data_IF_056322560294
#
_entry.id   IF_056322560294
#
_cell.length_a   1.000
_cell.length_b   1.000
_cell.length_c   1.000
_cell.angle_alpha   90.00
_cell.angle_beta   90.00
_cell.angle_gamma   90.00
#
_symmetry.space_group_name_H-M   'P 1'
#
loop_
_entity.id
_entity.type
_entity.pdbx_description
1 polymer ?
#
# COMPACT_ATOMS: atom_id res chain seq x y z
N UNK A 1 43.64 -45.27 -14.62
CA UNK A 1 43.27 -45.32 -13.34
C UNK A 1 42.18 -44.14 -13.19
N UNK A 2 41.14 -44.32 -12.85
CA UNK A 2 39.63 -43.69 -12.49
C UNK A 2 39.40 -42.83 -11.21
N UNK A 3 39.51 -41.58 -11.16
CA UNK A 3 38.65 -41.17 -9.94
C UNK A 3 37.32 -40.18 -10.32
N UNK A 4 36.30 -40.20 -9.65
CA UNK A 4 34.73 -40.23 -9.71
C UNK A 4 34.75 -38.62 -9.99
N UNK A 5 33.43 -38.56 -10.56
CA UNK A 5 32.78 -37.29 -10.24
C UNK A 5 31.46 -37.47 -9.41
N UNK A 6 31.86 -36.50 -8.49
CA UNK A 6 30.75 -36.94 -7.46
C UNK A 6 29.29 -35.75 -7.72
N UNK A 7 28.10 -36.70 -7.69
CA UNK A 7 26.89 -36.14 -8.28
C UNK A 7 26.63 -35.48 -7.30
N UNK A 8 25.91 -34.14 -7.01
CA UNK A 8 25.29 -33.50 -6.30
C UNK A 8 23.64 -34.17 -6.39
N UNK A 9 22.89 -34.16 -5.19
CA UNK A 9 21.71 -35.07 -4.97
C UNK A 9 20.49 -34.22 -5.37
N UNK A 10 19.22 -34.50 -5.85
CA UNK A 10 18.32 -33.66 -6.85
C UNK A 10 17.43 -33.31 -5.63
N UNK A 11 17.08 -33.52 -3.79
CA UNK A 11 16.77 -33.48 -3.06
C UNK A 11 17.08 -31.96 -2.37
N UNK A 12 17.97 -31.30 -2.46
CA UNK A 12 18.32 -30.24 -1.58
C UNK A 12 17.24 -29.08 -2.67
N UNK A 13 17.53 -29.00 -4.06
CA UNK A 13 17.18 -27.85 -5.00
C UNK A 13 15.25 -28.29 -4.09
N UNK A 14 14.75 -28.98 -4.29
CA UNK A 14 13.03 -28.93 -3.95
C UNK A 14 13.13 -28.62 -2.74
N UNK A 15 14.15 -28.51 -1.86
CA UNK A 15 13.40 -27.87 0.13
C UNK A 15 13.53 -26.12 -0.01
N UNK A 16 14.23 -25.74 -0.97
CA UNK A 16 14.04 -24.70 -1.54
C UNK A 16 13.01 -23.41 -2.11
N UNK A 17 12.53 -24.17 -2.93
CA UNK A 17 11.71 -24.02 -4.11
C UNK A 17 10.11 -24.19 -2.89
N UNK A 18 10.15 -25.67 -2.40
CA UNK A 18 8.96 -25.69 -1.52
C UNK A 18 8.84 -24.03 0.04
N UNK A 19 9.82 -23.75 0.07
CA UNK A 19 9.80 -22.80 1.43
C UNK A 19 9.44 -21.40 0.61
N UNK A 20 9.03 -20.96 -0.57
CA UNK A 20 8.80 -19.88 -1.15
C UNK A 20 7.59 -20.42 -1.55
N UNK A 21 6.88 -21.37 -2.04
CA UNK A 21 5.62 -22.10 -1.78
C UNK A 21 4.87 -21.91 -0.59
N UNK A 22 5.45 -22.32 0.41
CA UNK A 22 4.78 -22.05 1.55
C UNK A 22 4.73 -20.52 2.30
N UNK A 23 5.51 -20.08 2.32
CA UNK A 23 5.38 -18.46 2.46
C UNK A 23 4.22 -17.79 1.51
N UNK A 24 4.53 -17.89 0.30
CA UNK A 24 3.34 -17.67 -0.64
C UNK A 24 2.36 -17.91 -0.49
N UNK A 25 1.94 -19.34 0.02
CA UNK A 25 0.63 -19.84 -0.17
C UNK A 25 0.44 -19.59 1.23
N UNK A 26 1.32 -19.79 2.55
CA UNK A 26 0.55 -19.04 3.60
C UNK A 26 0.01 -17.21 3.71
N UNK A 27 1.15 -16.71 3.29
CA UNK A 27 0.52 -15.10 2.59
C UNK A 27 -0.67 -14.84 2.12
N UNK A 28 -0.95 -15.96 1.19
CA UNK A 28 -2.38 -16.22 0.44
C UNK A 28 -3.27 -16.78 0.99
N UNK A 29 -2.94 -17.74 1.80
CA UNK A 29 -3.76 -18.67 2.45
C UNK A 29 -4.38 -17.79 4.19
N UNK A 30 -3.87 -17.11 5.23
CA UNK A 30 -3.93 -16.07 5.84
C UNK A 30 -4.77 -14.99 5.34
N UNK A 31 -5.15 -14.67 3.98
CA UNK A 31 -6.01 -13.86 3.46
C UNK A 31 -6.73 -14.19 3.01
N UNK A 32 -7.45 -15.83 3.18
CA UNK A 32 -8.35 -16.52 2.65
C UNK A 32 -9.03 -17.02 3.85
N UNK A 33 -8.74 -17.05 5.21
CA UNK A 33 -9.07 -17.38 6.28
C UNK A 33 -9.59 -16.42 7.05
N UNK A 34 -9.46 -14.81 6.63
CA UNK A 34 -10.17 -14.54 6.82
C UNK A 34 -11.75 -14.25 6.34
N UNK A 35 -12.21 -14.67 6.59
CA UNK A 35 -14.20 -14.99 6.21
C UNK A 35 -14.46 -14.27 7.64
N UNK A 36 -14.37 -12.95 7.60
CA UNK A 36 -14.70 -12.33 8.53
C UNK A 36 -16.32 -11.98 8.60
N UNK A 37 -16.66 -13.18 9.85
CA UNK A 37 -18.22 -13.29 9.92
C UNK A 37 -18.51 -11.08 10.92
N UNK A 38 -19.61 -10.84 9.68
CA UNK A 38 -19.96 -9.43 10.60
C UNK A 38 -20.46 -9.41 11.84
N UNK A 39 -19.87 -8.32 12.65
CA UNK A 39 -20.43 -8.14 14.41
C UNK A 39 -21.98 -7.32 13.69
N UNK A 40 -22.83 -8.02 14.29
CA UNK A 40 -24.49 -7.47 14.17
C UNK A 40 -24.16 -6.16 15.09
N UNK A 41 -23.99 -5.06 14.09
CA UNK A 41 -24.72 -3.61 14.98
C UNK A 41 -25.77 -3.98 15.00
N UNK A 42 -26.26 -3.58 16.26
CA UNK A 42 -27.78 -3.51 16.30
C UNK A 42 -28.13 -1.68 15.50
N UNK A 43 -29.19 -1.81 14.75
CA UNK A 43 -29.59 -0.73 14.32
C UNK A 43 -30.21 0.42 15.47
N UNK A 44 -30.06 1.75 15.45
CA UNK A 44 -30.45 2.58 15.71
C UNK A 44 -31.63 3.03 15.62
N UNK A 45 -32.46 3.47 16.88
CA UNK A 45 -33.74 3.52 16.85
C UNK A 45 -34.21 4.80 15.91
N UNK A 46 -35.84 4.78 15.12
CA UNK A 46 -36.48 6.23 14.47
C UNK A 46 -36.43 6.89 15.21
N UNK A 47 -36.30 7.54 14.66
CA UNK A 47 -37.10 9.25 15.09
C UNK A 47 -36.59 10.40 14.39
N UNK A 48 -37.29 10.97 13.66
CA UNK A 48 -38.97 11.22 13.27
C UNK A 48 -39.06 12.08 12.71
N UNK A 49 -39.46 12.26 10.89
CA UNK A 49 -39.82 13.07 10.44
C UNK A 49 -40.25 14.59 10.88
N UNK A 50 -39.52 15.84 10.21
CA UNK A 50 -40.32 17.00 10.82
C UNK A 50 -40.66 17.60 9.66
N UNK A 51 -41.96 17.28 9.16
CA UNK A 51 -42.90 18.08 8.14
C UNK A 51 -43.14 19.51 8.81
N UNK A 52 -42.74 20.65 7.59
CA UNK A 52 -42.95 22.01 7.87
C UNK A 52 -44.01 22.54 7.96
N UNK A 53 -45.04 22.86 8.54
CA UNK A 53 -45.97 23.74 9.02
C UNK A 53 -46.29 25.19 9.70
N UNK A 54 -47.08 26.16 8.86
CA UNK A 54 -47.46 27.38 9.50
C UNK A 54 -48.10 27.98 10.47
N UNK A 55 -47.85 29.37 10.77
CA UNK A 55 -47.79 29.76 11.96
C UNK A 55 -49.54 29.82 12.29
N UNK A 56 -49.75 29.74 13.68
CA UNK A 56 -50.67 30.85 14.30
C UNK A 56 -51.02 30.63 15.74
N UNK A 57 -51.45 32.00 16.35
CA UNK A 57 -51.48 32.77 17.52
C UNK A 57 -51.69 32.23 18.69
N UNK A 58 -50.92 32.22 19.77
CA UNK A 58 -51.40 32.63 21.17
C UNK A 58 -52.28 33.53 21.19
N UNK A 59 -53.52 33.23 22.31
CA UNK A 59 -53.33 34.49 23.66
C UNK A 59 -53.01 34.07 24.77
N UNK A 60 -52.84 35.36 25.54
CA UNK A 60 -52.29 35.61 26.77
C UNK A 60 -52.90 35.14 27.90
N UNK A 61 -52.40 35.15 28.99
CA UNK A 61 -52.11 34.28 30.74
C UNK A 61 -51.83 33.93 31.48
N UNK A 62 -51.53 33.79 32.79
CA UNK A 62 -50.83 35.56 33.47
C UNK A 62 -50.07 34.66 34.47
N UNK A 63 -49.69 35.94 35.76
CA UNK A 63 -49.02 35.15 36.84
C UNK A 63 -49.08 34.41 37.85
N UNK A 64 -47.76 34.05 38.23
CA UNK A 64 -47.67 34.05 39.97
C UNK A 64 -47.11 32.90 40.55
N UNK A 65 -45.70 33.36 40.61
CA UNK A 65 -45.28 33.76 42.25
C UNK A 65 -45.60 32.69 42.84
N UNK A 66 -44.55 32.46 43.77
CA UNK A 66 -44.51 31.62 45.44
C UNK A 66 -43.47 30.78 45.52
N UNK A 67 -42.56 30.57 45.51
CA UNK A 67 -41.73 31.42 47.44
C UNK A 67 -41.64 29.71 48.73
N UNK A 68 -40.81 29.78 49.14
CA UNK A 68 -39.69 29.08 49.86
C UNK A 68 -40.37 27.54 49.59
N UNK A 69 -39.37 26.57 50.68
CA UNK A 69 -38.42 26.55 51.52
C UNK A 69 -38.15 25.47 52.16
N UNK A 70 -36.34 25.11 51.81
CA UNK A 70 -36.00 24.12 52.91
C UNK A 70 -36.33 22.85 53.47
N UNK A 71 -36.11 21.56 53.29
CA UNK A 71 -35.71 20.95 54.17
C UNK A 71 -34.80 19.58 53.88
N UNK A 72 -33.48 19.90 53.50
CA UNK A 72 -32.59 18.60 54.55
C UNK A 72 -32.58 16.79 54.33
N UNK A 73 -32.01 16.88 54.31
CA UNK A 73 -31.09 15.58 54.40
C UNK A 73 -31.39 14.03 53.91
N UNK A 74 -30.69 13.36 53.17
CA UNK A 74 -30.47 12.38 53.76
C UNK A 74 -28.91 11.80 52.81
N UNK A 75 -28.06 11.35 53.50
CA UNK A 75 -26.27 10.74 52.72
C UNK A 75 -27.06 9.61 51.84
N UNK A 76 -26.57 9.98 50.06
CA UNK A 76 -26.44 8.45 49.82
C UNK A 76 -24.80 9.38 49.28
N UNK A 77 -23.40 9.43 49.42
CA UNK A 77 -22.12 9.39 48.99
C UNK A 77 -21.83 7.83 49.12
N UNK A 78 -21.86 7.04 47.97
CA UNK A 78 -21.05 6.14 47.94
C UNK A 78 -21.79 5.31 46.89
N UNK A 79 -21.49 5.65 45.12
CA UNK A 79 -21.79 5.47 44.27
C UNK A 79 -21.48 6.24 42.91
N UNK A 80 -21.02 7.46 43.06
CA UNK A 80 -20.37 8.24 42.16
C UNK A 80 -18.91 8.49 41.78
N UNK A 81 -18.54 7.79 42.23
CA UNK A 81 -16.59 7.63 42.33
C UNK A 81 -16.40 6.72 40.73
N UNK A 82 -16.84 5.53 40.32
CA UNK A 82 -16.53 4.92 39.26
C UNK A 82 -17.20 5.17 38.10
N UNK A 83 -18.36 5.99 37.95
CA UNK A 83 -18.68 6.70 36.49
C UNK A 83 -17.89 7.39 36.18
N UNK A 84 -17.83 8.56 36.97
CA UNK A 84 -17.51 9.74 36.74
C UNK A 84 -16.17 9.67 35.86
N UNK A 85 -15.27 8.62 36.59
CA UNK A 85 -13.61 8.41 36.46
C UNK A 85 -13.91 7.53 34.70
N UNK A 86 -14.62 6.34 34.32
CA UNK A 86 -14.87 5.95 33.39
C UNK A 86 -15.09 7.20 32.54
N UNK A 87 -16.23 7.52 32.43
CA UNK A 87 -16.85 8.77 31.43
C UNK A 87 -15.73 10.00 31.27
N UNK A 88 -14.72 10.40 32.39
CA UNK A 88 -13.74 10.94 31.91
C UNK A 88 -12.47 10.92 31.09
N UNK A 89 -11.98 9.43 31.75
CA UNK A 89 -11.17 8.61 31.01
C UNK A 89 -11.79 7.82 29.55
N UNK A 90 -12.56 7.81 29.25
CA UNK A 90 -13.45 7.33 27.51
C UNK A 90 -13.75 8.82 26.64
N UNK A 91 -13.80 10.05 27.41
CA UNK A 91 -13.66 11.22 27.12
C UNK A 91 -12.14 11.47 26.63
N UNK A 92 -11.58 11.44 27.46
CA UNK A 92 -10.05 11.47 27.49
C UNK A 92 -9.12 11.28 26.19
N UNK A 93 -9.84 9.21 26.03
CA UNK A 93 -9.76 8.15 24.81
C UNK A 93 -9.90 8.88 23.56
N UNK A 94 -11.07 9.27 23.59
CA UNK A 94 -12.04 10.18 22.55
C UNK A 94 -11.41 11.11 21.80
N UNK A 95 -10.82 11.95 23.07
CA UNK A 95 -9.57 13.26 22.51
C UNK A 95 -8.90 12.93 22.09
N UNK A 96 -8.14 11.72 22.62
CA UNK A 96 -6.77 11.62 21.95
C UNK A 96 -6.93 10.67 20.52
N UNK A 97 -7.91 9.91 20.37
CA UNK A 97 -7.94 9.07 18.83
C UNK A 97 -8.62 10.34 17.79
N UNK A 98 -9.21 11.51 18.24
CA UNK A 98 -9.59 12.18 17.59
C UNK A 98 -8.43 12.98 16.73
N UNK A 99 -7.40 13.51 18.11
CA UNK A 99 -5.98 14.24 17.74
C UNK A 99 -5.25 13.61 16.59
N UNK A 100 -5.26 12.17 16.96
CA UNK A 100 -4.18 11.15 16.37
C UNK A 100 -5.00 11.38 15.17
N UNK A 101 -6.11 11.17 14.64
CA UNK A 101 -6.92 11.51 13.40
C UNK A 101 -6.85 12.52 12.17
N UNK A 102 -6.66 13.39 13.63
CA UNK A 102 -6.35 14.88 12.68
C UNK A 102 -4.86 14.72 12.20
N UNK A 103 -3.90 14.50 13.16
CA UNK A 103 -2.47 14.40 13.07
C UNK A 103 -2.37 13.76 11.70
N UNK A 104 -3.07 12.47 11.62
CA UNK A 104 -2.83 11.30 9.95
C UNK A 104 -3.54 11.91 8.77
N UNK A 105 -4.93 12.55 9.11
CA UNK A 105 -5.13 13.83 7.78
C UNK A 105 -4.22 15.30 7.09
N UNK A 106 -3.30 15.63 8.29
CA UNK A 106 -2.50 16.69 8.12
C UNK A 106 -1.44 16.18 7.41
N UNK A 107 -0.46 14.67 8.07
CA UNK A 107 0.39 14.23 7.01
C UNK A 107 -0.07 13.91 5.71
N UNK A 108 -0.89 13.39 5.54
CA UNK A 108 -1.57 12.79 4.23
C UNK A 108 -1.97 14.17 3.19
N UNK A 109 -2.20 15.69 3.57
CA UNK A 109 -2.34 16.50 3.38
C UNK A 109 -1.43 17.21 3.03
N UNK A 110 -0.23 17.15 4.06
CA UNK A 110 1.45 17.26 3.62
C UNK A 110 1.54 16.92 2.38
N UNK A 111 1.60 15.33 2.44
CA UNK A 111 1.88 14.12 0.75
C UNK A 111 1.36 14.76 -0.21
N UNK A 112 0.15 14.91 -0.18
CA UNK A 112 -0.51 15.48 -1.48
C UNK A 112 0.22 16.71 -1.81
N UNK A 113 0.03 17.37 -0.92
CA UNK A 113 1.20 19.03 -1.15
C UNK A 113 2.28 18.56 -2.14
N UNK A 114 3.07 17.85 -1.58
CA UNK A 114 4.01 17.29 -1.95
C UNK A 114 3.96 16.90 -3.59
N UNK A 115 3.03 16.20 -4.05
CA UNK A 115 2.49 15.33 -4.94
C UNK A 115 2.32 16.37 -5.73
N UNK A 116 1.40 17.45 -5.41
CA UNK A 116 0.84 18.43 -6.14
C UNK A 116 2.13 19.11 -6.92
N UNK A 117 2.76 19.67 -6.42
CA UNK A 117 4.04 20.55 -6.09
C UNK A 117 5.20 20.42 -7.66
N UNK A 118 4.90 19.25 -8.02
CA UNK A 118 5.69 18.71 -9.08
C UNK A 118 4.68 18.97 -10.75
N UNK A 119 3.44 19.11 -10.52
CA UNK A 119 1.93 18.38 -11.39
C UNK A 119 1.03 19.30 -11.47
N UNK A 120 1.02 20.88 -10.46
CA UNK A 120 -0.09 21.91 -10.54
C UNK A 120 -0.19 21.75 -11.95
N UNK A 121 0.66 21.90 -13.05
CA UNK A 121 0.15 22.50 -14.19
C UNK A 121 -0.02 21.58 -15.76
N UNK A 122 -0.34 20.35 -15.04
CA UNK A 122 -0.24 18.84 -15.61
C UNK A 122 -1.70 18.05 -15.54
N UNK A 123 -2.66 18.35 -14.15
CA UNK A 123 -3.54 17.96 -13.97
C UNK A 123 -4.83 18.32 -15.33
N UNK A 124 -5.34 17.02 -15.60
CA UNK A 124 -6.47 16.88 -16.27
C UNK A 124 -6.92 16.32 -15.96
N UNK A 125 -8.81 16.41 -15.94
CA UNK A 125 -9.85 15.68 -15.70
C UNK A 125 -9.45 13.83 -16.02
N UNK A 126 -9.98 13.17 -15.37
CA UNK A 126 -9.47 11.71 -15.08
C UNK A 126 -10.64 11.17 -16.41
N UNK A 127 -9.80 10.36 -17.32
CA UNK A 127 -10.33 9.78 -18.49
C UNK A 127 -10.04 8.16 -18.71
N UNK A 128 -10.74 7.71 -19.53
CA UNK A 128 -9.74 6.04 -19.93
C UNK A 128 -10.41 6.04 -21.07
N UNK A 129 -8.73 5.74 -21.51
CA UNK A 129 -8.79 5.60 -23.15
C UNK A 129 -8.18 3.63 -23.52
N UNK A 130 -9.24 3.20 -24.43
CA UNK A 130 -9.16 1.66 -24.79
C UNK A 130 -7.52 1.40 -24.31
N UNK A 131 -6.98 0.02 -24.35
CA UNK A 131 -5.49 -0.65 -24.81
C UNK A 131 -6.05 -1.43 -25.71
N UNK A 132 -4.82 -2.07 -25.61
CA UNK A 132 -4.49 -3.84 -26.44
C UNK A 132 -3.37 -4.80 -25.29
N UNK A 133 -3.86 -5.37 -25.59
CA UNK A 133 -2.37 -6.48 -24.54
C UNK A 133 -1.35 -6.50 -25.26
N UNK A 134 -0.38 -6.34 -24.48
CA UNK A 134 0.62 -6.06 -24.46
C UNK A 134 1.68 -7.46 -25.13
N UNK A 135 1.84 -7.45 -26.72
CA UNK A 135 2.97 -8.67 -26.83
C UNK A 135 4.39 -9.00 -26.75
N UNK A 136 4.91 -7.73 -26.94
CA UNK A 136 6.38 -7.95 -25.92
C UNK A 136 6.46 -7.05 -25.24
N UNK A 137 6.89 -7.85 -23.99
CA UNK A 137 6.49 -6.67 -22.34
C UNK A 137 8.34 -5.99 -22.16
N UNK A 138 8.24 -5.31 -21.85
CA UNK A 138 9.86 -4.21 -21.63
C UNK A 138 9.98 -4.47 -20.29
N UNK A 139 11.10 -5.39 -20.11
CA UNK A 139 11.78 -5.60 -18.88
C UNK A 139 13.20 -4.97 -18.45
N UNK A 140 13.28 -4.34 -17.66
CA UNK A 140 14.39 -3.41 -17.58
C UNK A 140 15.73 -3.97 -16.92
N UNK A 141 17.02 -4.07 -16.84
CA UNK A 141 17.68 -4.45 -15.52
C UNK A 141 18.31 -5.62 -16.94
N UNK A 142 19.19 -6.60 -15.85
CA UNK A 142 19.62 -7.38 -16.49
C UNK A 142 19.25 -8.79 -17.26
N UNK A 143 19.03 -8.76 -18.49
CA UNK A 143 18.32 -10.15 -19.02
C UNK A 143 18.96 -11.18 -18.77
N UNK A 144 18.30 -12.52 -18.93
CA UNK A 144 17.28 -12.51 -19.52
C UNK A 144 16.53 -12.83 -18.06
N UNK A 145 15.36 -11.70 -17.75
CA UNK A 145 14.14 -12.19 -16.58
C UNK A 145 13.69 -13.18 -17.28
N UNK A 146 14.37 -14.93 -17.12
CA UNK A 146 13.06 -15.71 -17.67
C UNK A 146 11.67 -15.78 -17.11
N UNK A 147 10.97 -16.92 -17.27
CA UNK A 147 9.50 -17.19 -17.24
C UNK A 147 9.68 -16.79 -15.42
N UNK A 148 9.08 -16.59 -13.93
CA UNK A 148 8.93 -17.32 -13.04
C UNK A 148 8.11 -18.00 -12.86
N UNK A 149 9.42 -18.87 -12.44
CA UNK A 149 8.48 -20.53 -11.73
C UNK A 149 7.73 -19.87 -10.39
N UNK A 150 8.49 -19.13 -10.00
CA UNK A 150 7.31 -18.79 -8.94
C UNK A 150 6.27 -18.13 -9.02
N UNK A 151 6.00 -17.05 -9.47
CA UNK A 151 4.53 -16.35 -9.96
C UNK A 151 3.45 -17.82 -10.68
N UNK A 152 4.08 -18.75 -11.50
CA UNK A 152 3.71 -19.68 -12.10
C UNK A 152 2.98 -20.83 -10.96
N UNK A 153 4.04 -20.70 -9.73
CA UNK A 153 3.50 -22.02 -8.76
C UNK A 153 2.13 -21.16 -8.31
N UNK A 154 1.83 -19.80 -7.97
CA UNK A 154 1.06 -19.15 -7.58
C UNK A 154 -0.44 -20.41 -7.68
N UNK A 155 -0.86 -20.61 -6.32
CA UNK A 155 -2.11 -21.94 -6.40
C UNK A 155 -3.32 -21.26 -7.45
N UNK A 156 -3.83 -21.81 -8.17
CA UNK A 156 -5.38 -21.13 -7.88
C UNK A 156 -6.31 -22.51 -7.93
N UNK A 157 -7.62 -21.23 -8.20
CA UNK A 157 -9.01 -22.36 -7.37
C UNK A 157 -9.28 -22.87 -8.51
N UNK A 158 -10.17 -24.15 -8.74
CA UNK A 158 -9.95 -25.11 -9.88
C UNK A 158 -11.22 -24.20 -10.54
N UNK A 159 -10.96 -24.11 -11.70
CA UNK A 159 -12.32 -23.44 -12.67
C UNK A 159 -12.38 -24.05 -14.04
N UNK A 160 -13.73 -24.42 -14.22
CA UNK A 160 -13.98 -25.34 -15.79
C UNK A 160 -14.29 -24.12 -16.45
N UNK A 161 -13.44 -24.62 -17.73
CA UNK A 161 -13.41 -23.31 -18.88
C UNK A 161 -12.79 -22.25 -18.59
N UNK A 162 -11.94 -22.36 -17.86
CA UNK A 162 -10.98 -20.82 -17.06
C UNK A 162 -10.72 -20.11 -18.19
N UNK A 163 -9.97 -20.44 -19.29
CA UNK A 163 -9.42 -19.85 -20.33
C UNK A 163 -10.45 -18.47 -21.15
N UNK A 164 -12.03 -19.59 -21.30
CA UNK A 164 -12.81 -19.05 -22.14
C UNK A 164 -13.66 -18.14 -20.76
N UNK A 165 -13.35 -18.21 -19.41
CA UNK A 165 -14.21 -17.53 -18.81
C UNK A 165 -13.72 -16.31 -18.25
N UNK A 166 -12.46 -16.07 -18.93
CA UNK A 166 -11.17 -15.23 -18.24
C UNK A 166 -11.35 -13.88 -19.01
N UNK A 167 -11.95 -12.53 -18.82
CA UNK A 167 -11.87 -11.64 -19.06
C UNK A 167 -10.84 -10.79 -19.04
N UNK A 168 -10.36 -10.12 -20.20
CA UNK A 168 -9.18 -9.58 -19.85
C UNK A 168 -9.29 -7.75 -20.39
N UNK A 169 -9.26 -6.93 -19.57
CA UNK A 169 -9.08 -5.43 -20.21
C UNK A 169 -7.93 -4.65 -19.98
N UNK A 170 -7.48 -4.02 -21.00
CA UNK A 170 -6.63 -3.36 -21.20
C UNK A 170 -6.27 -2.23 -21.41
N UNK A 171 -6.44 -0.62 -20.72
CA UNK A 171 -6.65 0.32 -20.95
C UNK A 171 -5.81 1.44 -20.20
N UNK A 172 -5.93 2.19 -20.54
CA UNK A 172 -5.09 3.96 -20.10
C UNK A 172 -5.87 4.43 -19.26
N UNK A 173 -5.70 5.03 -17.72
CA UNK A 173 -6.24 5.85 -17.42
C UNK A 173 -4.85 6.97 -17.56
N UNK A 174 -5.73 8.39 -17.75
CA UNK A 174 -4.97 9.50 -17.85
C UNK A 174 -5.09 10.68 -16.61
N UNK A 175 -3.81 10.11 -15.99
CA UNK A 175 -3.86 10.99 -14.60
C UNK A 175 -3.43 12.05 -14.12
N UNK A 176 -2.54 12.84 -15.66
CA UNK A 176 -2.03 13.91 -15.87
C UNK A 176 -1.53 14.27 -17.14
N UNK A 177 -1.05 15.30 -17.50
CA UNK A 177 -0.80 15.35 -19.14
C UNK A 177 0.54 14.61 -19.18
N UNK A 178 1.38 14.12 -20.74
CA UNK A 178 2.51 14.16 -20.58
C UNK A 178 2.55 12.57 -20.93
N UNK A 179 3.37 11.88 -21.31
CA UNK A 179 3.21 10.48 -21.64
C UNK A 179 3.37 9.28 -20.44
N UNK A 180 4.00 10.13 -19.25
CA UNK A 180 3.77 9.43 -17.83
C UNK A 180 2.84 9.73 -17.17
N UNK A 181 1.79 10.40 -17.32
CA UNK A 181 0.66 10.47 -17.23
C UNK A 181 -0.47 9.69 -17.50
N UNK A 182 -0.33 8.88 -18.63
CA UNK A 182 -1.42 7.77 -19.41
C UNK A 182 -0.60 6.46 -18.56
N UNK A 183 -1.42 5.99 -17.83
CA UNK A 183 -1.26 5.18 -17.18
C UNK A 183 -1.52 3.73 -17.49
N UNK A 184 -0.93 2.52 -17.95
CA UNK A 184 -1.38 1.51 -18.17
C UNK A 184 -2.08 0.44 -17.38
N UNK A 185 -3.12 -0.07 -17.76
CA UNK A 185 -3.66 -1.02 -16.68
C UNK A 185 -3.96 -2.44 -17.57
N UNK A 186 -3.88 -3.29 -16.90
CA UNK A 186 -4.09 -4.52 -17.11
C UNK A 186 -4.83 -4.89 -16.11
N UNK A 187 -6.12 -5.65 -16.00
CA UNK A 187 -6.81 -5.94 -15.51
C UNK A 187 -7.93 -7.58 -15.62
N UNK A 188 -7.94 -8.06 -15.27
CA UNK A 188 -8.53 -9.52 -15.32
C UNK A 188 -9.37 -9.71 -14.09
N UNK A 189 -10.79 -10.72 -14.77
CA UNK A 189 -11.38 -11.01 -13.83
C UNK A 189 -12.48 -12.14 -14.80
N UNK A 190 -13.09 -13.00 -13.69
CA UNK A 190 -13.87 -13.68 -14.47
C UNK A 190 -15.53 -13.52 -15.39
N UNK A 191 -15.85 -14.03 -16.05
CA UNK A 191 -17.39 -13.66 -16.49
C UNK A 191 -18.60 -14.23 -16.07
N UNK A 192 -18.36 -14.16 -14.81
CA UNK A 192 -19.46 -14.61 -13.89
C UNK A 192 -20.73 -13.24 -13.62
N UNK A 193 -21.48 -13.74 -13.06
CA UNK A 193 -22.80 -12.95 -13.12
C UNK A 193 -23.13 -12.50 -11.59
N UNK A 194 -22.72 -13.47 -10.98
CA UNK A 194 -22.78 -13.11 -9.22
C UNK A 194 -21.39 -13.06 -8.71
N UNK A 195 -20.91 -12.43 -7.57
CA UNK A 195 -22.07 -11.36 -7.06
C UNK A 195 -21.66 -10.10 -8.29
N UNK A 196 -22.57 -9.09 -8.06
CA UNK A 196 -22.71 -7.82 -9.37
C UNK A 196 -21.66 -7.07 -8.90
N UNK A 197 -21.20 -6.85 -7.35
CA UNK A 197 -19.77 -6.23 -7.58
C UNK A 197 -18.72 -7.43 -6.79
N UNK A 198 -17.56 -7.00 -7.23
CA UNK A 198 -16.63 -7.96 -6.97
C UNK A 198 -15.65 -7.23 -6.02
N UNK A 199 -14.97 -7.64 -5.03
CA UNK A 199 -13.49 -7.46 -4.23
C UNK A 199 -12.25 -7.27 -5.48
N UNK A 200 -11.59 -5.91 -5.14
CA UNK A 200 -10.48 -5.96 -6.26
C UNK A 200 -9.26 -6.43 -5.37
N UNK A 201 -8.37 -6.69 -6.17
CA UNK A 201 -7.05 -6.90 -5.52
C UNK A 201 -5.66 -5.86 -6.99
N UNK A 202 -5.32 -4.90 -6.49
CA UNK A 202 -4.37 -4.16 -7.27
C UNK A 202 -2.80 -4.83 -6.74
N UNK A 203 -2.10 -5.27 -8.05
CA UNK A 203 -0.93 -5.69 -7.54
C UNK A 203 0.51 -5.10 -8.28
N UNK A 204 1.35 -4.88 -7.51
CA UNK A 204 2.62 -3.54 -8.16
C UNK A 204 3.51 -4.73 -8.11
N UNK A 205 4.45 -4.21 -9.26
CA UNK A 205 5.50 -4.93 -9.54
C UNK A 205 6.69 -4.26 -8.84
N UNK A 206 7.90 -5.70 -8.99
CA UNK A 206 8.83 -4.86 -8.39
C UNK A 206 9.64 -3.86 -9.59
N UNK A 207 10.76 -3.30 -9.41
CA UNK A 207 11.80 -2.47 -10.24
C UNK A 207 12.25 -3.26 -11.19
N UNK A 208 12.08 -2.74 -12.26
CA UNK A 208 12.30 -3.42 -13.66
C UNK A 208 11.75 -4.09 -14.09
N UNK A 209 10.64 -4.16 -13.95
CA UNK A 209 9.18 -5.38 -14.18
C UNK A 209 8.52 -4.34 -14.86
N UNK A 210 7.20 -5.01 -15.24
CA UNK A 210 5.88 -4.18 -15.69
C UNK A 210 4.99 -5.42 -15.48
N UNK A 211 3.73 -5.20 -15.68
CA UNK A 211 2.38 -5.47 -15.19
C UNK A 211 2.10 -7.03 -15.44
N UNK A 212 2.30 -6.84 -17.09
CA UNK A 212 2.43 -8.84 -18.03
C UNK A 212 3.32 -9.69 -16.80
N UNK A 213 4.34 -9.08 -15.97
CA UNK A 213 4.95 -10.14 -14.85
C UNK A 213 4.05 -11.05 -14.13
N UNK A 214 3.29 -10.08 -13.70
CA UNK A 214 2.25 -9.74 -12.51
C UNK A 214 0.85 -10.66 -13.34
N UNK A 215 0.84 -11.15 -14.13
CA UNK A 215 -0.14 -12.30 -15.42
C UNK A 215 -0.86 -13.37 -14.08
N UNK A 216 0.00 -14.55 -14.05
CA UNK A 216 -0.07 -15.15 -12.99
C UNK A 216 -0.91 -15.36 -11.67
N UNK A 217 -0.29 -13.99 -10.64
CA UNK A 217 -1.01 -13.72 -9.57
C UNK A 217 -2.31 -12.78 -10.25
N UNK A 218 -2.95 -12.26 -11.08
CA UNK A 218 -3.96 -11.73 -11.58
C UNK A 218 -4.47 -12.98 -12.24
N UNK A 219 -4.37 -13.97 -12.41
CA UNK A 219 -5.41 -15.08 -12.97
C UNK A 219 -5.52 -16.02 -11.26
N UNK A 220 -4.50 -15.89 -10.69
CA UNK A 220 -4.98 -16.86 -9.50
C UNK A 220 -6.15 -15.98 -8.87
N UNK A 221 -6.13 -14.19 -8.56
CA UNK A 221 -7.17 -14.18 -7.81
C UNK A 221 -8.25 -13.66 -8.69
N UNK A 222 -8.38 -14.08 -10.03
CA UNK A 222 -9.32 -14.02 -10.77
C UNK A 222 -10.17 -15.16 -10.43
N UNK A 223 -9.44 -16.12 -10.72
CA UNK A 223 -9.99 -17.28 -10.66
C UNK A 223 -10.77 -17.78 -8.54
N UNK A 224 -10.41 -16.76 -8.27
CA UNK A 224 -11.12 -16.47 -6.87
C UNK A 224 -12.28 -15.94 -6.65
N UNK A 225 -12.71 -15.12 -7.65
CA UNK A 225 -13.67 -14.24 -8.02
C UNK A 225 -13.43 -12.51 -7.90
N UNK A 226 -12.09 -12.38 -7.46
CA UNK A 226 -11.76 -10.89 -7.58
C UNK A 226 -11.40 -10.40 -9.10
N UNK A 227 -11.99 -8.79 -8.98
CA UNK A 227 -11.55 -8.15 -10.20
C UNK A 227 -9.69 -8.32 -9.53
N UNK A 228 -9.01 -8.54 -10.39
CA UNK A 228 -7.51 -8.51 -10.32
C UNK A 228 -6.68 -7.27 -11.18
N UNK A 229 -6.13 -6.78 -10.73
CA UNK A 229 -5.32 -5.26 -11.43
C UNK A 229 -3.90 -5.03 -11.39
N UNK A 230 -3.27 -5.17 -12.57
CA UNK A 230 -1.96 -4.15 -12.55
C UNK A 230 -1.82 -3.28 -12.96
N UNK A 231 -0.97 -2.30 -12.87
CA UNK A 231 -0.06 -1.20 -13.24
C UNK A 231 1.67 -1.53 -14.32
N UNK A 232 1.90 -0.63 -14.99
CA UNK A 232 3.08 -0.41 -15.35
C UNK A 232 3.62 1.56 -14.56
N UNK A 233 4.59 0.94 -12.85
CA UNK A 233 4.81 1.88 -12.50
C UNK A 233 5.84 3.13 -13.14
N UNK A 234 5.67 4.43 -13.05
CA UNK A 234 6.14 5.13 -14.02
C UNK A 234 7.72 4.76 -14.31
N UNK A 235 7.79 5.16 -15.70
CA UNK A 235 9.28 4.35 -16.70
C UNK A 235 9.72 3.28 -16.13
N UNK A 236 8.25 2.44 -16.34
CA UNK A 236 8.28 0.62 -16.59
C UNK A 236 7.46 0.40 -17.49
N UNK A 237 7.59 -0.93 -17.76
CA UNK A 237 6.57 -1.43 -18.91
C UNK A 237 6.31 -0.70 -20.52
N UNK A 238 5.09 -0.42 -20.61
CA UNK A 238 4.42 0.38 -21.99
C UNK A 238 4.89 2.14 -21.53
N UNK A 239 5.42 2.54 -19.69
CA UNK A 239 5.75 3.58 -19.90
C UNK A 239 7.68 4.27 -20.13
N UNK A 240 8.22 3.02 -21.06
CA UNK A 240 9.25 2.70 -20.68
C UNK A 240 9.66 2.78 -22.36
N UNK A 241 10.83 3.34 -22.93
CA UNK A 241 11.39 3.20 -24.13
C UNK A 241 12.41 2.25 -24.27
N UNK A 242 13.12 1.83 -23.58
CA UNK A 242 14.89 1.25 -23.24
C UNK A 242 14.80 0.67 -22.33
N UNK A 243 15.83 -0.44 -22.10
CA UNK A 243 16.72 -0.89 -20.42
C UNK A 243 16.88 -0.14 -19.62
N UNK A 244 16.86 1.48 -19.59
CA UNK A 244 17.57 2.27 -19.09
C UNK A 244 16.57 3.17 -18.71
N UNK A 245 15.58 3.22 -18.84
CA UNK A 245 14.50 4.27 -18.91
C UNK A 245 13.89 4.90 -17.38
N UNK A 246 14.29 3.46 -16.57
CA UNK A 246 13.88 3.80 -15.14
C UNK A 246 14.78 4.78 -14.54
N UNK A 247 16.11 4.50 -14.71
CA UNK A 247 17.65 5.23 -14.33
C UNK A 247 17.41 6.49 -15.10
N UNK A 248 17.67 6.60 -16.16
CA UNK A 248 17.15 7.93 -17.18
C UNK A 248 16.58 9.07 -16.16
N UNK A 249 15.59 8.36 -15.97
CA UNK A 249 14.46 8.96 -15.13
C UNK A 249 14.65 9.55 -14.08
N UNK A 250 15.28 8.89 -13.14
CA UNK A 250 16.02 8.87 -11.74
C UNK A 250 17.57 9.99 -11.95
N UNK A 251 17.98 9.73 -12.60
CA UNK A 251 19.50 10.67 -13.17
C UNK A 251 18.65 12.22 -13.32
N UNK A 252 17.29 12.08 -14.06
CA UNK A 252 17.05 13.32 -14.76
C UNK A 252 16.49 14.38 -12.97
N UNK A 253 15.98 13.36 -12.54
CA UNK A 253 14.40 13.85 -11.20
C UNK A 253 16.33 14.81 -10.35
N UNK A 254 17.59 14.01 -10.14
CA UNK A 254 18.41 14.63 -9.37
C UNK A 254 18.81 15.42 -10.46
N UNK A 255 19.09 16.06 -11.21
CA UNK A 255 19.52 17.23 -12.04
C UNK A 255 18.54 18.08 -11.75
N UNK A 256 17.01 17.86 -12.23
CA UNK A 256 16.12 18.70 -12.30
C UNK A 256 15.77 19.01 -11.46
N UNK A 257 14.99 18.29 -10.30
CA UNK A 257 14.31 17.57 -9.32
C UNK A 257 12.77 18.67 -9.53
N UNK A 258 12.34 18.18 -11.06
CA UNK A 258 11.07 18.34 -11.36
C UNK A 258 9.79 17.13 -11.23
N UNK A 259 10.95 15.58 -11.27
CA UNK A 259 10.21 14.67 -11.08
C UNK A 259 10.31 13.21 -10.13
N UNK A 260 9.47 12.86 -9.79
CA UNK A 260 9.66 12.04 -8.40
C UNK A 260 9.59 10.53 -8.88
N UNK A 261 10.14 9.50 -9.66
CA UNK A 261 10.14 8.96 -10.35
C UNK A 261 10.22 6.88 -9.63
N UNK A 262 10.91 7.55 -8.37
CA UNK A 262 10.82 6.65 -7.21
C UNK A 262 10.09 5.88 -7.05
N UNK A 263 9.39 7.08 -5.98
CA UNK A 263 7.84 6.33 -5.19
C UNK A 263 6.82 6.91 -5.70
N UNK A 264 6.57 7.88 -5.43
CA UNK A 264 5.90 9.22 -5.56
C UNK A 264 5.12 9.93 -6.37
N UNK A 265 5.70 9.74 -7.58
CA UNK A 265 4.98 9.89 -8.95
C UNK A 265 3.82 8.73 -9.07
N UNK A 266 3.85 7.44 -9.25
CA UNK A 266 3.54 6.23 -8.98
C UNK A 266 2.31 6.14 -8.20
N UNK A 267 2.96 6.77 -6.97
CA UNK A 267 1.60 6.82 -5.65
C UNK A 267 0.52 8.49 -6.28
N UNK A 268 0.51 8.86 -6.91
CA UNK A 268 -0.38 10.09 -7.85
C UNK A 268 -1.52 8.72 -8.25
N UNK A 269 -0.53 8.38 -9.56
CA UNK A 269 -1.52 7.51 -10.26
C UNK A 269 -2.27 6.35 -9.20
N UNK A 270 -1.99 5.86 -8.78
CA UNK A 270 -2.85 4.92 -7.54
C UNK A 270 -3.74 5.68 -6.81
N UNK A 271 -3.79 7.11 -6.41
CA UNK A 271 -4.98 8.18 -6.14
C UNK A 271 -6.22 7.84 -7.29
N UNK A 272 -5.24 7.83 -8.07
CA UNK A 272 -6.32 8.16 -9.41
C UNK A 272 -6.88 7.11 -9.66
N UNK A 273 -6.39 5.67 -9.63
CA UNK A 273 -7.02 4.00 -10.03
C UNK A 273 -7.61 3.97 -9.21
N UNK A 274 -7.41 4.41 -7.65
CA UNK A 274 -8.52 4.48 -6.48
C UNK A 274 -10.02 4.95 -7.05
N UNK A 275 -9.72 6.24 -7.48
CA UNK A 275 -11.13 7.03 -8.07
C UNK A 275 -11.85 6.53 -9.57
N UNK A 276 -11.16 5.85 -10.35
CA UNK A 276 -11.45 4.89 -11.48
C UNK A 276 -12.50 4.10 -10.95
N UNK A 277 -11.59 2.80 -10.20
CA UNK A 277 -12.27 1.97 -9.21
C UNK A 277 -13.61 1.71 -8.29
N UNK A 278 -13.42 2.99 -7.74
CA UNK A 278 -14.41 3.34 -6.68
C UNK A 278 -15.71 3.72 -7.57
N UNK A 279 -15.74 3.82 -9.17
CA UNK A 279 -16.54 5.03 -9.98
C UNK A 279 -17.58 3.44 -10.92
N UNK A 280 -16.88 2.13 -10.73
CA UNK A 280 -16.86 1.17 -11.41
C UNK A 280 -18.32 0.12 -10.93
N UNK A 281 -18.98 -0.04 -12.08
CA UNK A 281 -20.72 -0.56 -11.46
C UNK A 281 -20.17 -1.82 -10.91
N UNK A 282 -18.85 -2.67 -11.66
CA UNK A 282 -19.03 -4.13 -11.23
C UNK A 282 -17.46 -4.20 -9.78
N UNK A 283 -17.31 -2.90 -9.36
CA UNK A 283 -16.32 -3.25 -8.14
C UNK A 283 -17.16 -3.16 -6.89
N UNK A 284 -16.84 -3.17 -5.56
CA UNK A 284 -17.43 -3.13 -4.52
C UNK A 284 -16.37 -1.67 -4.07
N UNK A 285 -16.62 -0.79 -3.53
CA UNK A 285 -15.32 0.67 -3.67
C UNK A 285 -15.47 0.41 -2.09
N UNK A 286 -15.84 -0.66 -1.36
CA UNK A 286 -15.48 -0.97 0.31
C UNK A 286 -14.63 -1.98 0.50
N UNK A 287 -14.34 -2.40 -0.98
CA UNK A 287 -13.44 -3.89 -0.92
C UNK A 287 -12.30 -3.75 -1.83
N UNK A 288 -11.76 -2.91 -1.92
CA UNK A 288 -10.22 -2.68 -2.99
C UNK A 288 -9.12 -2.89 -2.04
N UNK A 289 -8.01 -3.92 -1.93
CA UNK A 289 -7.37 -4.14 -1.47
C UNK A 289 -5.59 -4.10 -2.39
N UNK A 290 -4.23 -3.62 -1.87
CA UNK A 290 -3.05 -3.55 -2.84
C UNK A 290 -2.57 -4.01 -2.25
N UNK A 291 -1.27 -4.93 -2.88
CA UNK A 291 -0.11 -5.34 -2.39
C UNK A 291 0.99 -5.24 -3.71
N UNK A 292 2.10 -5.59 -3.31
CA UNK A 292 3.57 -5.29 -4.25
C UNK A 292 4.42 -5.87 -3.78
N UNK A 293 5.52 -6.34 -4.10
CA UNK A 293 7.01 -6.40 -4.08
C UNK A 293 8.07 -5.77 -4.22
N UNK A 294 8.71 -5.53 -3.31
CA UNK A 294 10.12 -4.24 -3.28
C UNK A 294 9.73 -2.89 -3.71
N UNK A 295 9.70 -2.65 -4.65
CA UNK A 295 9.45 -1.70 -5.37
C UNK A 295 7.52 -1.37 -5.45
N UNK A 296 7.25 -1.98 -5.79
CA UNK A 296 5.79 -2.38 -5.78
C UNK A 296 4.95 -2.44 -4.36
N UNK A 297 5.95 -2.63 -3.22
CA UNK A 297 5.63 -2.87 -1.81
C UNK A 297 5.97 -1.58 -1.40
N UNK A 298 6.72 -0.48 -1.50
CA UNK A 298 6.53 0.66 -1.10
C UNK A 298 5.95 1.48 -1.76
N UNK A 299 5.89 1.24 -3.16
CA UNK A 299 3.96 1.88 -3.83
C UNK A 299 2.64 1.37 -3.02
N UNK A 300 2.46 0.11 -2.62
CA UNK A 300 1.64 -0.35 -2.14
C UNK A 300 1.56 0.13 -0.58
N UNK A 301 2.15 0.33 0.20
CA UNK A 301 2.36 1.26 1.39
C UNK A 301 2.21 2.85 1.31
N UNK A 302 3.10 3.35 0.38
CA UNK A 302 2.31 4.94 0.26
C UNK A 302 1.29 4.85 -0.39
N UNK A 303 0.66 4.47 -1.57
CA UNK A 303 -0.76 4.70 -1.76
C UNK A 303 -1.51 4.05 -0.99
N UNK A 304 -1.59 3.17 0.25
CA UNK A 304 -2.11 2.99 1.70
C UNK A 304 -2.55 4.08 2.33
N UNK A 305 -1.41 4.46 2.41
CA UNK A 305 -0.56 5.83 3.30
C UNK A 305 -1.62 6.96 3.13
N UNK A 306 -1.48 7.45 1.68
CA UNK A 306 -2.19 8.73 1.48
C UNK A 306 -3.83 8.28 1.15
N UNK A 307 -4.19 6.99 0.51
CA UNK A 307 -5.54 7.03 0.26
C UNK A 307 -5.83 6.20 0.59
N UNK A 308 -7.66 6.14 1.57
CA UNK A 308 -8.06 5.12 2.50
C UNK A 308 -9.00 4.55 1.88
N UNK A 309 -9.07 4.57 0.62
CA UNK A 309 -10.24 3.41 -0.19
C UNK A 309 -9.27 1.92 -0.18
N UNK A 310 -8.04 2.06 -0.30
CA UNK A 310 -7.37 0.46 -0.19
C UNK A 310 -7.60 0.26 1.59
N UNK A 311 -8.61 -0.64 1.63
CA UNK A 311 -9.36 -1.21 2.97
C UNK A 311 -8.34 -2.47 3.26
N UNK A 312 -7.05 -3.05 2.78
CA UNK A 312 -6.22 -3.65 2.72
C UNK A 312 -5.07 -4.09 2.15
N UNK A 313 -4.10 -4.12 3.09
CA UNK A 313 -2.67 -3.38 2.38
C UNK A 313 -1.52 -4.82 2.74
N UNK A 314 -0.98 -4.57 2.24
CA UNK A 314 0.08 -6.13 1.93
C UNK A 314 1.43 -5.73 1.28
N UNK A 315 2.32 -4.58 1.93
CA UNK A 315 3.86 -4.45 1.12
C UNK A 315 4.39 -5.73 1.53
N UNK A 316 5.33 -6.26 0.24
CA UNK A 316 6.12 -7.38 0.63
C UNK A 316 7.38 -6.65 0.39
N UNK A 317 8.62 -6.68 1.55
CA UNK A 317 9.54 -6.68 1.28
C UNK A 317 9.69 -4.92 0.85
N UNK A 318 8.87 -4.31 0.96
CA UNK A 318 9.06 -2.75 0.53
C UNK A 318 9.01 -1.95 1.43
N UNK A 319 7.97 -1.94 2.84
CA UNK A 319 8.34 -1.28 4.06
C UNK A 319 9.76 -1.26 4.30
N UNK A 320 10.39 -0.12 4.59
CA UNK A 320 12.05 1.05 5.02
C UNK A 320 11.62 2.14 6.07
N UNK A 321 12.70 1.82 7.34
CA UNK A 321 12.81 2.74 7.82
C UNK A 321 14.22 3.77 6.98
N UNK A 322 13.98 4.64 6.34
CA UNK A 322 14.66 5.41 5.62
C UNK A 322 16.12 6.45 6.16
N UNK A 323 15.19 6.99 7.54
CA UNK A 323 16.07 7.66 8.45
C UNK A 323 16.91 6.59 9.24
N UNK A 324 16.50 5.64 9.82
CA UNK A 324 16.91 4.48 10.40
C UNK A 324 18.42 4.03 9.76
N UNK A 325 18.28 3.61 8.03
CA UNK A 325 18.98 3.29 7.33
C UNK A 325 20.09 3.92 7.47
N UNK A 326 20.06 5.41 7.02
CA UNK A 326 21.21 6.47 7.32
C UNK A 326 21.62 6.47 8.36
N UNK A 327 21.05 6.17 9.31
CA UNK A 327 21.36 7.00 11.08
C UNK A 327 22.49 5.63 11.30
N UNK A 328 22.20 3.95 10.67
CA UNK A 328 22.70 3.22 11.47
C UNK A 328 23.88 2.64 10.05
N UNK A 329 24.18 3.34 9.52
CA UNK A 329 24.90 3.07 8.38
C UNK A 329 24.63 1.99 7.41
N UNK A 330 23.26 1.46 7.23
CA UNK A 330 22.72 0.20 6.30
C UNK A 330 21.84 0.50 5.29
N UNK A 331 21.73 2.00 4.58
CA UNK A 331 21.41 2.79 2.79
C UNK A 331 22.22 1.74 2.01
N UNK A 332 22.85 0.90 2.23
CA UNK A 332 23.94 0.41 1.01
C UNK A 332 23.25 -0.19 0.09
N UNK A 333 22.66 -1.04 0.22
CA UNK A 333 21.80 -2.28 -0.53
C UNK A 333 20.47 -1.42 -1.17
N UNK A 334 19.74 -0.58 -0.09
CA UNK A 334 18.85 0.25 -1.28
C UNK A 334 19.69 1.35 -2.15
N UNK A 335 20.30 1.59 -1.74
CA UNK A 335 21.57 2.25 -2.70
C UNK A 335 22.17 2.05 -4.12
N UNK A 336 22.39 0.19 -3.99
CA UNK A 336 23.10 -0.40 -4.71
C UNK A 336 22.34 -0.82 -5.94
N UNK A 337 20.89 -0.66 -5.59
CA UNK A 337 19.67 -1.20 -5.94
C UNK A 337 19.23 -0.23 -7.16
N UNK A 338 19.49 1.31 -7.27
CA UNK A 338 19.63 2.16 -8.18
C UNK A 338 20.87 2.75 -8.40
N UNK A 339 22.05 2.39 -7.91
CA UNK A 339 23.67 3.11 -7.86
C UNK A 339 24.28 4.13 -9.07
N UNK A 340 23.42 3.55 -10.02
CA UNK A 340 23.81 4.85 -11.17
C UNK A 340 23.22 5.94 -11.01
N UNK A 341 22.26 6.00 -10.11
CA UNK A 341 21.94 7.40 -9.78
C UNK A 341 22.90 8.26 -8.66
N UNK A 342 23.23 7.51 -7.73
CA UNK A 342 24.04 7.58 -6.67
C UNK A 342 25.72 7.98 -6.96
N UNK A 343 25.98 7.24 -7.90
CA UNK A 343 27.38 7.31 -8.63
C UNK A 343 27.21 9.07 -9.69
N UNK A 344 26.39 9.04 -10.32
CA UNK A 344 26.04 10.57 -10.46
C UNK A 344 26.21 12.04 -9.58
N UNK A 345 25.00 11.42 -8.61
CA UNK A 345 25.26 12.44 -7.23
C UNK A 345 26.60 12.49 -6.93
N UNK A 346 27.29 11.58 -6.48
CA UNK A 346 28.44 11.82 -5.57
C UNK A 346 29.41 12.63 -6.39
N UNK A 347 29.36 12.62 -8.11
CA UNK A 347 30.08 12.82 -9.03
C UNK A 347 29.87 14.56 -9.08
N UNK A 348 28.77 15.16 -8.97
CA UNK A 348 28.48 16.10 -9.20
C UNK A 348 28.31 17.05 -7.92
N UNK A 349 28.33 16.30 -6.59
CA UNK A 349 28.91 16.57 -5.27
C UNK A 349 30.00 16.77 -5.18
N UNK A 350 30.66 16.63 -6.18
CA UNK A 350 32.56 15.99 -5.82
C UNK A 350 33.19 15.57 -4.73
N UNK A 351 32.26 14.32 -4.38
CA UNK A 351 32.67 13.55 -3.30
C UNK A 351 33.53 12.33 -4.07
N UNK A 352 34.49 12.01 -3.24
CA UNK A 352 35.09 10.46 -3.89
C UNK A 352 34.45 9.36 -3.41
N UNK A 353 33.30 9.13 -2.76
CA UNK A 353 32.37 8.31 -2.38
C UNK A 353 31.60 8.36 -2.36
N UNK A 354 29.88 7.61 -2.17
CA UNK A 354 29.14 7.54 -2.10
C UNK A 354 28.93 7.78 -0.39
N UNK A 355 28.47 8.72 0.43
CA UNK A 355 28.31 8.75 1.52
C UNK A 355 27.29 8.80 2.24
N UNK A 356 26.87 9.26 3.40
CA UNK A 356 25.76 9.67 3.76
C UNK A 356 25.02 11.01 3.77
N UNK A 357 25.64 11.38 2.95
CA UNK A 357 25.80 13.44 2.57
C UNK A 357 24.97 13.25 1.36
N UNK A 358 25.86 12.01 0.49
CA UNK A 358 25.12 11.85 -1.15
C UNK A 358 23.41 11.80 -0.42
N UNK A 359 23.47 10.33 0.58
CA UNK A 359 22.24 9.78 -0.11
C UNK A 359 21.52 10.70 0.81
N UNK A 360 21.67 11.48 1.76
CA UNK A 360 20.27 12.65 2.35
C UNK A 360 19.58 13.45 1.07
N UNK A 361 20.94 13.74 0.64
CA UNK A 361 20.97 14.67 -0.62
C UNK A 361 19.69 14.03 -1.81
N UNK A 362 19.93 13.05 -2.25
CA UNK A 362 19.41 12.24 -3.14
C UNK A 362 18.39 12.37 -2.67
N UNK A 363 17.89 11.79 -1.40
CA UNK A 363 16.14 11.23 -1.56
C UNK A 363 15.56 12.99 -1.00
N UNK A 364 16.23 13.71 -0.23
CA UNK A 364 15.25 14.57 -0.15
C UNK A 364 15.32 15.60 -2.13
N UNK A 365 15.64 15.35 -2.86
CA UNK A 365 15.72 15.45 -4.11
C UNK A 365 14.49 14.53 -4.95
N UNK A 366 14.59 13.68 -4.95
CA UNK A 366 13.56 12.98 -5.74
C UNK A 366 12.52 11.99 -5.00
N UNK A 367 12.51 12.53 -3.91
CA UNK A 367 11.54 12.08 -2.96
C UNK A 367 11.80 12.67 -1.61
N UNK A 368 11.05 13.80 -1.46
CA UNK A 368 11.13 15.44 -0.50
C UNK A 368 10.39 14.27 0.62
N UNK A 369 11.10 14.47 2.08
CA UNK A 369 10.55 13.75 3.21
C UNK A 369 10.49 12.52 3.48
N UNK A 370 11.05 11.78 2.33
CA UNK A 370 10.97 9.87 2.91
C UNK A 370 11.74 9.44 4.02
N UNK A 371 12.98 10.13 4.17
CA UNK A 371 13.51 9.70 5.51
C UNK A 371 13.24 10.69 6.79
N UNK A 372 12.00 11.25 6.39
CA UNK A 372 11.79 12.22 7.91
C UNK A 372 10.21 12.06 8.10
N UNK A 373 9.16 13.02 7.74
CA UNK A 373 7.59 13.16 7.90
C UNK A 373 6.99 12.13 7.28
N UNK A 374 7.57 11.33 6.20
CA UNK A 374 6.58 10.32 5.78
C UNK A 374 7.94 8.84 5.65
N UNK A 375 8.36 8.93 6.35
CA UNK A 375 9.28 7.76 7.07
C UNK A 375 7.81 7.04 7.69
N UNK A 376 8.48 5.39 7.53
CA UNK A 376 7.83 4.46 8.52
C UNK A 376 7.16 4.09 9.12
N UNK A 377 7.87 4.64 10.35
CA UNK A 377 7.82 5.52 11.84
C UNK A 377 6.69 6.47 11.96
N UNK A 378 6.44 6.69 11.10
CA UNK A 378 5.34 8.09 10.52
C UNK A 378 3.38 7.63 10.01
N UNK A 379 4.52 7.20 8.65
CA UNK A 379 3.35 6.53 7.51
C UNK A 379 2.61 5.16 8.09
N UNK A 380 3.23 4.63 8.43
CA UNK A 380 2.71 2.98 8.81
C UNK A 380 1.62 3.05 9.34
N UNK A 381 1.71 3.82 10.63
CA UNK A 381 0.49 3.38 12.16
C UNK A 381 -0.80 4.04 11.62
N UNK A 382 -0.63 5.12 10.66
CA UNK A 382 -1.67 5.66 10.07
C UNK A 382 -2.45 5.11 9.20
N UNK A 383 -2.17 4.03 8.51
CA UNK A 383 -2.53 3.06 8.03
C UNK A 383 -4.16 2.27 8.63
N UNK A 384 -4.08 2.66 9.92
CA UNK A 384 -4.83 1.80 11.02
C UNK A 384 -6.11 2.85 10.64
N UNK A 385 -7.26 2.00 11.33
CA UNK A 385 -7.56 0.99 11.42
C UNK A 385 -7.52 -0.29 10.36
N UNK A 386 -7.05 -0.07 8.91
CA UNK A 386 -7.57 -0.82 7.50
C UNK A 386 -6.52 -2.37 8.18
N UNK A 387 -6.77 -3.85 7.78
CA UNK A 387 -5.86 -4.48 7.57
C UNK A 387 -4.88 -3.86 6.95
N UNK A 388 -3.49 -4.48 7.93
CA UNK A 388 -2.81 -4.75 7.47
C UNK A 388 -1.50 -5.63 7.59
N UNK A 389 -0.84 -5.97 6.34
CA UNK A 389 0.31 -7.26 6.42
C UNK A 389 1.58 -7.00 6.23
N UNK A 390 2.26 -7.02 7.28
CA UNK A 390 3.75 -6.62 6.58
C UNK A 390 4.53 -8.01 6.33
N UNK A 391 4.83 -7.72 5.14
CA UNK A 391 6.08 -9.18 4.65
C UNK A 391 7.31 -8.69 4.58
N UNK A 392 7.89 -9.13 5.45
CA UNK A 392 9.56 -9.25 5.28
C UNK A 392 10.60 -10.25 4.99
N UNK A 393 11.58 -10.00 4.81
CA UNK A 393 12.55 -10.97 4.63
C UNK A 393 13.28 -10.73 5.92
N UNK A 394 13.89 -11.65 6.63
CA UNK A 394 14.60 -12.11 8.12
C UNK A 394 15.93 -10.86 7.53
N UNK A 395 16.68 -11.57 6.55
CA UNK A 395 17.88 -11.23 6.01
C UNK A 395 17.78 -10.35 4.46
N UNK A 396 16.70 -9.57 4.31
CA UNK A 396 16.84 -8.74 3.13
C UNK A 396 17.84 -7.55 3.45
N UNK A 397 18.91 -7.56 3.16
CA UNK A 397 19.60 -5.97 3.17
C UNK A 397 19.24 -4.58 2.67
N UNK A 398 18.11 -4.55 2.26
CA UNK A 398 17.26 -3.62 1.77
C UNK A 398 15.79 -2.88 2.97
N UNK A 399 15.47 -3.98 3.24
CA UNK A 399 14.49 -3.68 4.30
C UNK A 399 14.74 -4.20 5.93
N UNK A 400 16.18 -3.71 6.45
CA UNK A 400 16.91 -4.55 7.41
C UNK A 400 15.26 -4.49 8.89
N UNK A 401 15.26 -5.70 9.34
CA UNK A 401 14.27 -5.71 10.34
C UNK A 401 14.58 -5.23 11.66
N UNK A 402 15.58 -4.65 11.64
CA UNK A 402 15.95 -3.26 13.49
C UNK A 402 15.06 -2.05 12.57
N UNK A 403 15.85 -1.64 11.16
CA UNK A 403 14.34 -0.34 10.99
C UNK A 403 13.39 -0.57 10.87
N UNK A 404 12.67 -1.55 11.09
CA UNK A 404 11.36 -1.97 10.98
C UNK A 404 10.44 -2.18 12.63
N UNK A 405 11.55 -1.98 13.80
CA UNK A 405 11.29 -2.18 14.99
C UNK A 405 10.10 -1.12 15.08
N UNK A 406 10.65 -0.05 15.24
CA UNK A 406 9.48 1.30 15.75
C UNK A 406 8.58 1.64 14.58
N UNK A 407 8.52 1.44 13.75
CA UNK A 407 7.48 1.23 12.67
C UNK A 407 6.30 -0.06 13.50
N UNK A 408 6.53 -1.11 13.50
CA UNK A 408 5.98 -1.95 14.16
C UNK A 408 5.57 -1.77 15.30
N UNK A 409 5.96 -1.28 16.37
CA UNK A 409 6.18 -1.11 17.81
C UNK A 409 4.82 0.26 17.56
N UNK A 410 4.41 1.26 17.28
CA UNK A 410 4.11 2.10 16.55
C UNK A 410 2.74 1.75 15.63
N UNK A 411 2.64 0.93 15.02
CA UNK A 411 1.63 0.48 14.34
C UNK A 411 0.73 -0.54 15.00
N UNK A 412 1.70 -1.22 16.20
CA UNK A 412 0.81 -2.08 16.94
C UNK A 412 0.00 -1.35 17.74
N UNK A 413 0.38 -0.11 18.22
CA UNK A 413 0.01 0.71 19.49
C UNK A 413 -1.60 1.37 18.94
N UNK A 414 -1.46 1.49 17.34
CA UNK A 414 -2.34 2.46 16.50
C UNK A 414 -3.32 1.18 16.56
N UNK A 415 -3.13 -0.08 16.57
CA UNK A 415 -3.84 -1.16 15.92
C UNK A 415 -4.36 -1.69 17.62
N UNK A 416 -4.11 -1.20 18.59
CA UNK A 416 -4.41 -1.72 20.25
C UNK A 416 -6.66 -2.07 20.01
N UNK A 417 -7.33 -1.07 19.53
CA UNK A 417 -8.59 -1.67 19.60
C UNK A 417 -8.84 -2.37 18.68
N UNK A 418 -7.61 -3.09 17.62
CA UNK A 418 -8.22 -3.67 16.33
C UNK A 418 -6.89 -4.47 15.82
N UNK A 419 -6.42 -5.39 17.24
CA UNK A 419 -5.35 -5.93 17.05
C UNK A 419 -5.44 -7.12 15.53
N UNK A 420 -6.57 -7.83 15.85
CA UNK A 420 -7.00 -9.09 14.81
C UNK A 420 -6.39 -8.46 12.97
N UNK A 421 -6.11 -7.21 12.70
CA UNK A 421 -6.48 -6.21 11.98
C UNK A 421 -4.50 -6.04 11.15
N UNK A 422 -3.83 -6.06 12.53
CA UNK A 422 -2.81 -5.37 12.24
C UNK A 422 -1.35 -7.01 12.53
N UNK A 423 -0.74 -7.43 11.67
CA UNK A 423 0.13 -8.72 11.15
C UNK A 423 1.74 -8.80 10.64
N UNK A 424 2.42 -8.83 10.97
CA UNK A 424 4.37 -8.07 10.84
C UNK A 424 4.90 -9.37 10.68
N UNK A 425 4.89 -10.40 9.81
CA UNK A 425 5.76 -11.40 9.48
C UNK A 425 7.48 -11.23 9.10
N UNK A 426 8.42 -11.64 9.38
CA UNK A 426 9.26 -12.10 9.01
C UNK A 426 9.76 -13.54 8.76
N UNK A 427 10.21 -13.75 7.31
CA UNK A 427 10.15 -15.00 6.53
C UNK A 427 11.95 -15.20 6.58
N UNK A 428 12.50 -16.34 7.10
CA UNK A 428 13.75 -16.81 7.19
C UNK A 428 13.94 -17.07 5.41
N UNK A 429 14.01 -16.02 4.38
CA UNK A 429 14.62 -16.03 2.75
C UNK A 429 15.60 -15.45 2.75
N UNK A 430 16.91 -15.59 2.93
CA UNK A 430 18.01 -15.35 2.50
C UNK A 430 17.88 -14.73 0.86
N UNK A 431 17.93 -13.00 0.77
CA UNK A 431 17.94 -13.18 -1.00
C UNK A 431 19.24 -13.38 -1.33
N UNK A 432 20.14 -14.16 -0.98
CA UNK A 432 21.53 -14.45 -1.80
C UNK A 432 20.79 -15.89 -2.55
N UNK A 433 19.90 -16.62 -2.04
CA UNK A 433 19.31 -17.99 -3.12
C UNK A 433 18.45 -17.57 -4.13
N UNK A 434 17.90 -16.42 -4.01
CA UNK A 434 16.87 -15.62 -5.48
C UNK A 434 17.40 -15.11 -6.53
N UNK A 435 18.64 -14.43 -6.47
CA UNK A 435 19.28 -14.13 -7.78
C UNK A 435 20.42 -14.65 -7.91
N UNK A 436 20.86 -15.81 -7.46
CA UNK A 436 22.36 -16.61 -7.39
C UNK A 436 22.09 -17.63 -8.34
N UNK A 437 21.44 -17.72 -9.73
CA UNK A 437 22.24 -18.30 -11.04
C UNK A 437 23.74 -17.96 -11.16
N UNK A 438 24.82 -18.36 -10.15
CA UNK A 438 26.18 -18.10 -10.82
C UNK A 438 26.82 -19.57 -9.98
N UNK A 439 26.83 -20.25 -10.91
CA UNK A 439 28.19 -21.13 -10.74
C UNK A 439 28.85 -21.39 -12.60
#
# INVERSE_FOLDING_TARGET
MSRARGEAHPEFARRGSMLLRRAMVLALALALTATWSRPRLAAPAAGGHVAVTAARRQPRGQRASGGGRYSQSSNVAAALGSHATTTAASAASAGSKMEAAAAAADLRASFREVLLSRRRNLQVPLTVEHGSPVKDPLYQGSPPMGKSEAMESCPRKAVGSFKEKLIEENFYLITELGEQGRLPVLLLKLNDTAPKTKPVIVFLHSSYKCKEWLRPLLEAYASRGYISVAIDSRYHGERASNNTTYIDALKSAWRNGDTMPFIFDTVWDLIKLGDHLSEREDVNPCRIGITGESLGGMHAWFAAFVDTRYSVVVPIIGVQGFRWAIDNNKWQARVDSIKPLFEEARIDLGKCEIDKEVVEKVWDKIAPGLDSQFDAPFSVPIIAPRPLLLLNGAEDPRCPVPGLQEPVSRAAKAYEDVADKFMCLGFGICFKKLCSHRK
#
